data_IF_001302719904
#
_entry.id   IF_001302719904
#
_cell.length_a   1.000
_cell.length_b   1.000
_cell.length_c   1.000
_cell.angle_alpha   90.00
_cell.angle_beta   90.00
_cell.angle_gamma   90.00
#
_symmetry.space_group_name_H-M   'P 1'
#
loop_
_entity.id
_entity.type
_entity.pdbx_description
1 polymer ?
#
# COMPACT_ATOMS: atom_id res chain seq x y z
N UNK A 1 -8.57 -27.42 0.81
CA UNK A 1 -8.80 -26.53 -0.12
C UNK A 1 -6.93 -25.58 -0.92
N UNK A 2 -6.70 -25.62 -2.12
CA UNK A 2 -5.48 -25.85 -2.03
C UNK A 2 -5.82 -24.31 -2.57
N UNK A 3 -4.21 -23.34 -2.47
CA UNK A 3 -4.23 -22.11 -2.37
C UNK A 3 -4.21 -21.85 -4.41
N UNK A 4 -4.83 -20.39 -4.72
CA UNK A 4 -4.77 -20.07 -6.01
C UNK A 4 -3.42 -19.54 -6.30
N UNK A 5 -2.67 -19.14 -5.72
CA UNK A 5 -1.58 -18.67 -5.74
C UNK A 5 -0.12 -19.51 -4.30
N UNK A 6 1.03 -19.62 -4.82
CA UNK A 6 1.62 -20.29 -4.12
C UNK A 6 2.33 -18.94 -3.26
N UNK A 7 2.35 -19.57 -2.15
CA UNK A 7 2.77 -18.86 -0.75
C UNK A 7 4.01 -18.54 -1.31
N UNK A 8 4.48 -16.65 -1.47
CA UNK A 8 5.71 -16.20 -1.74
C UNK A 8 6.15 -15.57 -0.76
N UNK A 9 7.59 -15.42 -0.18
CA UNK A 9 8.64 -15.52 1.10
C UNK A 9 9.50 -14.23 0.45
N UNK A 10 10.02 -13.25 1.21
CA UNK A 10 11.12 -12.53 0.71
C UNK A 10 11.98 -11.88 2.45
N UNK A 11 13.29 -11.98 2.11
CA UNK A 11 14.01 -11.14 2.98
C UNK A 11 13.74 -9.92 3.33
N UNK A 12 13.78 -9.13 2.03
CA UNK A 12 13.97 -7.41 2.10
C UNK A 12 12.55 -6.81 2.29
N UNK A 13 11.44 -7.15 0.95
CA UNK A 13 10.74 -6.14 1.13
C UNK A 13 9.44 -7.61 -0.31
N UNK A 14 8.43 -6.97 0.10
CA UNK A 14 7.24 -7.55 -0.54
C UNK A 14 6.32 -6.36 -1.12
N UNK A 15 5.13 -6.57 -2.18
CA UNK A 15 4.39 -5.40 -2.27
C UNK A 15 3.46 -6.91 -3.35
N UNK A 16 2.30 -6.13 -3.18
CA UNK A 16 0.51 -7.18 -3.39
C UNK A 16 -0.14 -5.96 -3.51
N UNK A 17 -1.14 -6.17 -4.90
CA UNK A 17 -1.86 -4.76 -5.25
C UNK A 17 -3.12 -5.91 -6.11
N UNK A 18 -4.19 -5.18 -6.30
CA UNK A 18 -4.95 -5.77 -7.21
C UNK A 18 -4.75 -5.48 -9.13
N UNK A 19 -3.98 -5.39 -9.22
CA UNK A 19 -2.87 -5.56 -10.58
C UNK A 19 -1.50 -6.28 -10.84
N UNK A 20 -0.94 -6.95 -11.40
CA UNK A 20 0.21 -7.21 -11.31
C UNK A 20 1.28 -5.90 -11.61
N UNK A 21 1.01 -5.59 -12.90
CA UNK A 21 1.55 -4.05 -13.10
C UNK A 21 1.68 -2.84 -12.11
N UNK A 22 0.51 -2.77 -10.96
CA UNK A 22 0.61 -1.93 -9.62
C UNK A 22 2.16 -2.66 -8.88
N UNK A 23 1.42 -3.89 -8.49
CA UNK A 23 2.69 -4.50 -7.67
C UNK A 23 3.66 -4.25 -8.12
N UNK A 24 4.12 -4.32 -9.52
CA UNK A 24 5.55 -4.19 -9.92
C UNK A 24 5.79 -2.56 -10.12
N UNK A 25 4.90 -1.70 -10.28
CA UNK A 25 5.05 -0.31 -9.85
C UNK A 25 5.69 0.06 -8.70
N UNK A 26 5.40 -0.34 -7.50
CA UNK A 26 5.42 -0.27 -6.06
C UNK A 26 7.07 -1.25 -6.04
N UNK A 27 7.37 -2.68 -6.25
CA UNK A 27 8.77 -3.13 -6.27
C UNK A 27 9.43 -2.20 -7.07
N UNK A 28 9.37 -1.24 -8.28
CA UNK A 28 10.44 -0.87 -8.76
C UNK A 28 10.59 0.34 -7.64
N UNK A 29 9.75 0.96 -7.00
CA UNK A 29 9.85 2.29 -5.95
C UNK A 29 11.02 1.68 -4.84
N UNK A 30 10.42 0.59 -4.30
CA UNK A 30 11.65 -0.25 -3.16
C UNK A 30 12.55 -0.56 -4.01
N UNK A 31 12.90 -0.99 -5.29
CA UNK A 31 14.53 -1.36 -6.03
C UNK A 31 15.21 -0.16 -6.06
N UNK A 32 14.54 1.29 -5.87
CA UNK A 32 15.24 2.30 -6.09
C UNK A 32 15.52 2.86 -4.79
N UNK A 33 15.38 1.78 -3.81
CA UNK A 33 15.63 2.46 -2.26
C UNK A 33 14.38 3.66 -1.46
N UNK A 34 13.34 3.06 -2.43
CA UNK A 34 11.94 3.64 -1.69
C UNK A 34 11.71 3.20 -0.30
N UNK A 35 10.91 3.40 0.61
CA UNK A 35 10.32 3.12 1.87
C UNK A 35 8.95 1.87 1.29
N UNK A 36 8.41 1.41 2.28
CA UNK A 36 6.84 0.88 1.99
C UNK A 36 5.97 1.98 1.55
N UNK A 37 6.01 2.86 2.17
CA UNK A 37 4.69 4.23 2.58
C UNK A 37 5.04 4.86 0.81
N UNK A 38 6.63 4.63 0.18
CA UNK A 38 6.41 5.73 -1.46
C UNK A 38 5.92 4.38 -1.72
N UNK A 39 6.10 3.36 -2.05
CA UNK A 39 6.28 1.80 -2.74
C UNK A 39 4.69 1.77 -2.76
N UNK A 40 3.55 1.92 -1.69
CA UNK A 40 2.42 2.13 -1.59
C UNK A 40 1.33 3.48 -2.22
N UNK A 41 2.03 4.15 -2.17
CA UNK A 41 1.86 5.71 -2.91
C UNK A 41 1.66 4.93 -4.59
N UNK A 42 2.95 4.78 -4.79
CA UNK A 42 3.39 4.47 -6.32
C UNK A 42 2.22 3.30 -7.01
N UNK A 43 1.91 2.60 -6.04
CA UNK A 43 1.27 1.85 -6.39
C UNK A 43 -0.17 1.41 -6.31
N UNK A 44 -0.83 2.78 -5.48
CA UNK A 44 -1.96 3.36 -5.56
C UNK A 44 -2.07 4.56 -6.79
N UNK A 45 -1.14 5.07 -7.11
CA UNK A 45 -1.53 5.81 -8.16
C UNK A 45 -1.71 5.13 -9.38
N UNK A 46 -0.53 3.75 -9.69
CA UNK A 46 -0.80 3.11 -10.41
C UNK A 46 -2.13 2.05 -10.81
N UNK A 47 -2.75 1.71 -9.89
CA UNK A 47 -4.47 1.47 -9.65
C UNK A 47 -5.08 2.09 -10.24
N UNK A 48 -5.06 3.16 -9.71
CA UNK A 48 -6.02 5.06 -10.31
C UNK A 48 -6.21 4.33 -11.98
N UNK A 49 -4.94 4.02 -12.29
CA UNK A 49 -5.14 3.93 -14.01
C UNK A 49 -5.38 2.76 -14.48
N UNK A 50 -4.78 2.09 -13.77
CA UNK A 50 -4.96 0.15 -14.55
C UNK A 50 -6.07 -0.18 -13.94
N UNK A 51 -7.25 0.13 -12.74
CA UNK A 51 -8.36 -0.03 -12.01
C UNK A 51 -9.50 1.03 -12.13
N UNK A 52 -9.36 1.93 -13.28
CA UNK A 52 -9.65 3.27 -13.33
C UNK A 52 -11.51 3.67 -13.15
N UNK A 53 -12.35 2.09 -13.23
CA UNK A 53 -13.43 1.55 -12.52
C UNK A 53 -13.80 1.71 -11.52
N UNK A 54 -12.65 1.37 -10.89
CA UNK A 54 -12.58 0.89 -8.99
C UNK A 54 -11.69 2.35 -8.71
N UNK A 55 -10.49 2.75 -8.89
CA UNK A 55 -9.69 3.53 -8.24
C UNK A 55 -9.71 4.88 -8.94
N UNK A 56 -10.47 6.52 -8.31
CA UNK A 56 -10.80 7.28 -8.91
C UNK A 56 -10.01 8.19 -7.86
N UNK A 57 -9.25 9.64 -8.71
CA UNK A 57 -8.48 10.36 -7.69
C UNK A 57 -8.89 11.08 -6.46
N UNK A 58 -10.43 11.48 -7.03
CA UNK A 58 -11.50 12.18 -6.30
C UNK A 58 -12.16 11.27 -4.93
N UNK A 59 -11.98 9.71 -4.72
CA UNK A 59 -12.23 9.09 -3.96
C UNK A 59 -11.42 8.86 -2.87
N UNK A 60 -11.59 7.96 -2.10
CA UNK A 60 -11.20 8.06 -0.54
C UNK A 60 -10.27 6.20 -0.70
N UNK A 61 -9.25 6.34 -0.16
CA UNK A 61 -8.04 5.64 0.26
C UNK A 61 -8.09 5.72 1.66
N UNK A 62 -8.33 4.70 2.50
CA UNK A 62 -8.62 4.82 4.05
C UNK A 62 -7.00 3.83 3.60
N UNK A 63 -5.84 4.19 5.55
CA UNK A 63 -4.92 4.03 5.23
C UNK A 63 -4.15 3.33 6.62
N UNK A 64 -3.34 2.01 6.58
CA UNK A 64 -3.00 1.85 8.24
C UNK A 64 -1.61 1.67 7.69
N UNK A 65 -0.63 2.53 8.40
CA UNK A 65 0.96 2.40 8.19
C UNK A 65 1.29 2.27 9.59
N UNK A 66 2.13 1.37 9.40
CA UNK A 66 3.05 1.08 10.90
C UNK A 66 4.55 1.81 10.33
N UNK A 67 4.68 2.48 11.42
CA UNK A 67 6.04 3.38 11.46
C UNK A 67 6.64 2.35 12.60
N UNK A 68 8.06 1.92 12.00
CA UNK A 68 8.81 1.23 13.09
C UNK A 68 9.89 2.24 13.53
N UNK A 69 10.19 3.03 13.45
CA UNK A 69 10.78 3.98 14.05
C UNK A 69 10.13 4.71 15.31
N UNK A 70 8.48 4.58 15.05
CA UNK A 70 7.98 5.09 16.37
C UNK A 70 7.27 3.90 17.41
N UNK A 71 7.34 2.60 16.49
CA UNK A 71 6.43 1.55 16.91
C UNK A 71 4.97 1.99 17.33
N UNK A 72 4.46 2.39 16.20
CA UNK A 72 3.36 2.75 15.93
C UNK A 72 2.24 2.66 14.72
N UNK A 73 1.53 2.45 14.92
CA UNK A 73 0.49 2.27 13.86
C UNK A 73 -0.32 3.50 13.78
N UNK A 74 -0.28 4.48 12.31
CA UNK A 74 -1.15 5.03 12.07
C UNK A 74 -2.43 4.78 10.95
N UNK A 75 -3.88 5.37 11.46
CA UNK A 75 -4.44 5.09 10.38
C UNK A 75 -5.26 6.79 9.88
N UNK A 76 -5.34 6.83 8.40
CA UNK A 76 -5.11 7.78 7.43
C UNK A 76 -6.71 7.56 7.21
N UNK A 77 -7.87 8.54 7.50
CA UNK A 77 -9.03 8.32 7.38
C UNK A 77 -10.04 9.89 6.66
N UNK A 78 -10.27 10.03 5.39
CA UNK A 78 -11.04 11.40 5.18
C UNK A 78 -11.81 11.92 5.39
N UNK A 79 -12.15 11.95 6.78
CA UNK A 79 -13.49 12.59 7.00
C UNK A 79 -13.00 12.53 8.63
N UNK A 80 -11.98 12.94 9.47
CA UNK A 80 -11.77 13.29 10.91
C UNK A 80 -10.37 13.54 10.44
N UNK A 81 -9.95 14.81 10.67
CA UNK A 81 -8.63 15.68 10.37
C UNK A 81 -7.95 14.58 11.54
N UNK A 82 -7.05 14.24 11.07
CA UNK A 82 -5.56 13.23 11.58
C UNK A 82 -5.71 13.26 13.18
N UNK A 83 -6.80 12.16 13.61
CA UNK A 83 -7.54 11.50 14.67
C UNK A 83 -6.34 10.63 14.59
N UNK A 84 -4.97 10.78 15.17
CA UNK A 84 -4.25 9.97 15.50
C UNK A 84 -4.41 9.01 17.08
N UNK A 85 -5.54 7.99 16.34
CA UNK A 85 -6.05 6.97 17.07
C UNK A 85 -5.00 5.91 17.20
N UNK A 86 -3.88 5.64 18.07
CA UNK A 86 -2.77 4.45 17.93
C UNK A 86 -4.11 3.47 18.14
N UNK A 87 -3.76 2.95 17.06
CA UNK A 87 -4.91 1.33 17.69
C UNK A 87 -3.63 0.49 18.51
N UNK A 88 -4.13 0.01 19.55
CA UNK A 88 -3.17 -0.62 20.83
C UNK A 88 -3.15 -1.85 20.57
#
# INVERSE_FOLDING_TARGET
MLPQQPLITGRRHMVVAGHYLATEAGLKILEAGGNAVDAGVAAGIALGVLHSDQVQFSGVAPMLIYIKKLNKVISVWPDLGTGQKQLT
#
